data_IF_364339032328
#
_entry.id   IF_364339032328
#
_cell.length_a   1.000
_cell.length_b   1.000
_cell.length_c   1.000
_cell.angle_alpha   90.00
_cell.angle_beta   90.00
_cell.angle_gamma   90.00
#
_symmetry.space_group_name_H-M   'P 1'
#
loop_
_entity.id
_entity.type
_entity.pdbx_description
1 polymer ?
#
# COMPACT_ATOMS: atom_id res chain seq x y z
N UNK A 1 6.62 -11.20 -9.49
CA UNK A 1 5.44 -12.33 -9.13
C UNK A 1 4.84 -11.60 -8.29
N UNK A 2 3.29 -11.50 -9.04
CA UNK A 2 2.29 -11.04 -7.62
C UNK A 2 1.45 -12.04 -8.25
N UNK A 3 1.26 -13.10 -7.68
CA UNK A 3 0.05 -14.25 -8.13
C UNK A 3 -1.14 -14.04 -7.08
N UNK A 4 -1.66 -13.47 -8.11
CA UNK A 4 -3.21 -13.66 -7.64
C UNK A 4 -3.73 -14.72 -6.32
N UNK A 5 -3.70 -13.72 -5.01
CA UNK A 5 -4.33 -14.62 -4.19
C UNK A 5 -5.52 -14.39 -3.08
N UNK A 6 -6.24 -12.99 -4.43
CA UNK A 6 -7.02 -12.41 -2.88
C UNK A 6 -9.00 -12.67 -3.62
N UNK A 7 -9.10 -13.53 -4.77
CA UNK A 7 -10.50 -13.15 -5.34
C UNK A 7 -11.16 -14.25 -5.69
N UNK A 8 -10.46 -15.99 -4.98
CA UNK A 8 -11.52 -17.18 -5.34
C UNK A 8 -11.65 -17.45 -3.83
N UNK A 9 -11.93 -16.95 -2.78
CA UNK A 9 -11.93 -18.01 -1.56
C UNK A 9 -13.01 -17.38 -0.75
N UNK A 10 -13.89 -16.16 -0.96
CA UNK A 10 -15.24 -16.00 -0.38
C UNK A 10 -15.85 -16.55 -0.04
N UNK A 11 -16.40 -17.38 -1.08
CA UNK A 11 -18.06 -17.59 -1.90
C UNK A 11 -18.56 -18.63 -1.22
N UNK A 12 -17.86 -19.69 -0.41
CA UNK A 12 -18.07 -20.94 0.20
C UNK A 12 -18.47 -21.10 1.31
N UNK A 13 -18.49 -19.94 2.47
CA UNK A 13 -19.32 -19.73 3.92
C UNK A 13 -20.50 -20.30 3.81
N UNK A 14 -20.71 -21.97 3.95
CA UNK A 14 -21.83 -22.40 4.81
C UNK A 14 -22.07 -21.88 5.67
N UNK A 15 -23.21 -21.20 5.93
CA UNK A 15 -23.95 -20.87 7.40
C UNK A 15 -24.54 -21.51 8.42
N UNK A 16 -24.06 -22.64 8.50
CA UNK A 16 -24.70 -23.63 9.67
C UNK A 16 -24.28 -23.58 11.21
N UNK A 17 -23.44 -22.65 11.15
CA UNK A 17 -22.80 -22.55 13.13
C UNK A 17 -23.02 -21.14 13.53
N UNK A 18 -23.24 -21.48 14.53
CA UNK A 18 -23.94 -19.91 15.33
C UNK A 18 -22.46 -18.96 16.12
N UNK A 19 -22.00 -17.53 15.34
CA UNK A 19 -20.82 -17.82 15.85
C UNK A 19 -20.26 -17.50 17.60
N UNK A 20 -21.48 -17.29 17.90
CA UNK A 20 -21.87 -16.18 19.00
C UNK A 20 -21.98 -17.45 20.56
N UNK A 21 -21.92 -18.50 20.10
CA UNK A 21 -21.77 -19.81 20.75
C UNK A 21 -20.72 -20.61 20.94
N UNK A 22 -20.12 -20.17 19.88
CA UNK A 22 -18.52 -20.80 19.67
C UNK A 22 -17.16 -20.15 21.17
N UNK A 23 -16.84 -20.57 22.13
CA UNK A 23 -15.53 -19.82 23.18
C UNK A 23 -14.61 -19.98 21.72
N UNK A 24 -13.91 -18.63 22.20
CA UNK A 24 -12.37 -18.12 21.57
C UNK A 24 -11.63 -19.14 21.42
N UNK A 25 -11.39 -20.06 22.39
CA UNK A 25 -10.56 -21.32 22.74
C UNK A 25 -10.39 -21.76 21.53
N UNK A 26 -11.86 -22.40 21.04
CA UNK A 26 -11.93 -23.21 19.80
C UNK A 26 -11.74 -22.28 18.53
N UNK A 27 -11.40 -22.78 17.67
CA UNK A 27 -11.32 -22.75 15.96
C UNK A 27 -12.68 -22.52 15.21
N UNK A 28 -12.68 -21.71 14.67
CA UNK A 28 -14.48 -21.56 14.04
C UNK A 28 -14.38 -22.40 13.04
N UNK A 29 -15.05 -23.47 13.20
CA UNK A 29 -15.42 -24.92 12.13
C UNK A 29 -15.92 -23.93 10.99
N UNK A 30 -15.13 -24.46 9.80
CA UNK A 30 -14.96 -24.50 8.17
C UNK A 30 -14.38 -22.98 7.74
N UNK A 31 -13.36 -22.53 8.66
CA UNK A 31 -12.94 -21.50 8.56
C UNK A 31 -11.87 -22.43 7.65
N UNK A 32 -10.80 -21.89 6.93
CA UNK A 32 -9.20 -22.51 6.49
C UNK A 32 -8.40 -21.72 8.04
N UNK A 33 -7.61 -22.64 8.40
CA UNK A 33 -6.28 -22.25 8.85
C UNK A 33 -5.64 -21.34 8.24
N UNK A 34 -5.34 -20.52 9.34
CA UNK A 34 -4.72 -19.07 8.57
C UNK A 34 -3.10 -19.42 8.82
N UNK A 35 -2.64 -19.73 7.03
CA UNK A 35 -1.32 -19.07 6.54
C UNK A 35 -0.44 -18.15 7.21
N UNK A 36 0.24 -18.42 7.71
CA UNK A 36 0.97 -17.38 8.23
C UNK A 36 2.07 -17.17 7.12
N UNK A 37 2.69 -15.93 6.78
CA UNK A 37 4.11 -16.12 6.08
C UNK A 37 5.44 -16.40 7.17
N UNK A 38 6.31 -17.54 6.24
CA UNK A 38 7.59 -17.58 7.05
C UNK A 38 8.57 -16.24 7.02
N UNK A 39 9.26 -15.71 7.83
CA UNK A 39 9.91 -14.79 8.00
C UNK A 39 11.21 -15.24 7.25
N UNK A 40 11.48 -16.41 6.73
CA UNK A 40 12.86 -17.03 6.94
C UNK A 40 13.90 -16.47 5.32
N UNK A 41 12.54 -15.90 4.20
CA UNK A 41 13.18 -15.66 3.08
C UNK A 41 13.54 -14.25 2.78
N UNK A 42 13.65 -13.13 3.94
CA UNK A 42 13.48 -11.69 3.44
C UNK A 42 14.74 -11.26 3.67
N UNK A 43 15.94 -10.68 2.88
CA UNK A 43 16.63 -10.09 3.53
C UNK A 43 16.96 -8.61 3.96
N UNK A 44 16.77 -8.19 5.38
CA UNK A 44 16.54 -6.81 5.76
C UNK A 44 17.43 -6.14 4.61
N UNK A 45 16.70 -5.04 4.32
CA UNK A 45 17.83 -3.78 3.39
C UNK A 45 18.29 -3.88 2.42
N UNK A 46 17.30 -5.08 1.41
CA UNK A 46 17.45 -5.08 0.28
C UNK A 46 16.38 -4.46 -0.75
N UNK A 47 17.24 -3.16 -1.06
CA UNK A 47 16.19 -1.89 -1.82
C UNK A 47 16.70 -2.33 -3.24
N UNK A 48 15.74 -2.74 -4.41
CA UNK A 48 16.10 -2.56 -5.44
C UNK A 48 15.82 -1.35 -6.06
N UNK A 49 17.27 -0.57 -6.80
CA UNK A 49 16.67 0.73 -7.70
C UNK A 49 16.20 0.11 -9.33
N UNK A 50 15.16 0.60 -9.61
CA UNK A 50 15.59 0.89 -11.23
C UNK A 50 15.04 1.75 -11.97
N UNK A 51 15.36 2.31 -12.68
CA UNK A 51 15.14 3.42 -13.42
C UNK A 51 14.45 2.82 -14.77
N UNK A 52 12.87 3.39 -15.22
CA UNK A 52 12.17 3.31 -16.18
C UNK A 52 12.95 4.42 -17.49
N UNK A 53 12.15 3.91 -18.82
CA UNK A 53 12.80 4.70 -19.68
C UNK A 53 12.28 5.57 -20.25
N UNK A 54 11.41 6.19 -19.22
CA UNK A 54 10.92 7.37 -19.16
C UNK A 54 11.78 8.70 -17.78
N UNK A 55 12.88 7.98 -17.33
CA UNK A 55 13.67 8.61 -16.30
C UNK A 55 12.93 8.67 -14.59
N UNK A 56 12.02 7.86 -14.86
CA UNK A 56 11.55 7.87 -13.64
C UNK A 56 12.37 6.90 -12.85
N UNK A 57 12.73 6.71 -11.25
CA UNK A 57 13.25 6.58 -10.43
C UNK A 57 12.50 5.53 -9.57
N UNK A 58 12.31 3.73 -9.21
CA UNK A 58 11.27 3.23 -8.64
C UNK A 58 12.33 2.51 -7.97
N UNK A 59 11.81 2.86 -6.22
CA UNK A 59 12.33 2.00 -4.93
C UNK A 59 11.71 1.28 -4.56
N UNK A 60 12.01 -0.01 -4.66
CA UNK A 60 11.35 -1.02 -4.03
C UNK A 60 11.83 -2.02 -3.15
N UNK A 61 11.66 -2.58 -1.92
CA UNK A 61 12.30 -3.35 -0.80
C UNK A 61 11.17 -4.17 -0.75
N UNK A 62 11.62 -5.51 -0.43
CA UNK A 62 10.67 -6.42 0.42
C UNK A 62 10.27 -6.30 1.58
N UNK A 63 8.96 -6.18 1.94
CA UNK A 63 8.71 -5.89 3.33
C UNK A 63 7.53 -6.99 3.72
N UNK A 64 8.17 -7.67 5.12
CA UNK A 64 7.02 -8.79 5.65
C UNK A 64 5.98 -7.63 6.31
N UNK A 65 4.80 -8.03 5.91
CA UNK A 65 3.17 -7.97 6.31
C UNK A 65 2.27 -7.76 5.35
N UNK A 66 1.11 -7.62 5.89
CA UNK A 66 0.14 -7.38 5.20
C UNK A 66 -0.32 -5.75 4.83
N UNK A 67 0.88 -4.79 4.87
CA UNK A 67 0.68 -3.88 4.55
C UNK A 67 1.99 -3.14 3.99
N UNK A 68 1.83 -2.41 3.10
CA UNK A 68 2.67 -1.58 2.09
C UNK A 68 2.62 -0.11 1.92
N UNK A 69 3.45 0.85 2.24
CA UNK A 69 3.84 2.10 2.31
C UNK A 69 3.91 2.08 0.98
N UNK A 70 3.86 3.29 0.16
CA UNK A 70 4.04 3.38 -1.49
C UNK A 70 3.99 5.05 -1.08
N UNK A 71 5.46 5.85 -1.48
CA UNK A 71 5.16 7.60 -1.66
C UNK A 71 6.11 7.33 -2.94
N UNK A 72 5.65 8.55 -3.35
CA UNK A 72 6.25 9.58 -4.54
C UNK A 72 7.32 10.54 -3.96
N UNK A 73 8.25 10.73 -4.27
CA UNK A 73 8.76 12.04 -3.64
C UNK A 73 9.67 12.65 -5.09
N UNK A 74 9.31 14.17 -5.39
CA UNK A 74 9.53 15.01 -6.51
C UNK A 74 10.63 16.41 -6.00
N UNK A 75 11.89 16.39 -6.39
CA UNK A 75 12.66 17.16 -6.16
C UNK A 75 11.71 18.67 -6.45
N UNK A 76 11.04 19.15 -6.17
CA UNK A 76 10.57 20.82 -6.15
C UNK A 76 10.34 21.05 -4.80
N UNK A 77 9.87 22.48 -4.82
CA UNK A 77 9.74 22.80 -3.59
C UNK A 77 9.77 24.76 -3.94
N UNK A 78 10.00 25.15 -2.92
CA UNK A 78 9.75 26.87 -2.72
C UNK A 78 11.08 27.64 -3.18
N UNK A 79 12.24 26.58 -2.83
CA UNK A 79 13.70 27.03 -3.72
C UNK A 79 13.39 27.44 -5.24
N UNK A 80 12.76 26.47 -5.77
CA UNK A 80 12.74 26.68 -7.68
C UNK A 80 11.49 27.84 -7.69
N UNK A 81 10.71 28.45 -7.26
CA UNK A 81 9.54 29.40 -6.81
C UNK A 81 10.27 31.12 -7.09
N UNK A 82 10.00 31.06 -8.74
CA UNK A 82 10.45 32.34 -9.30
C UNK A 82 9.43 33.44 -8.75
N UNK A 83 10.49 34.49 -8.04
CA UNK A 83 9.45 35.82 -7.48
C UNK A 83 8.14 35.50 -6.95
N UNK A 84 7.47 36.42 -7.56
CA UNK A 84 6.16 36.12 -6.96
C UNK A 84 5.21 35.90 -7.67
N UNK A 85 4.39 34.68 -7.83
CA UNK A 85 3.71 34.43 -6.28
C UNK A 85 4.79 33.23 -5.12
N UNK A 86 4.76 34.08 -4.03
CA UNK A 86 5.65 33.24 -3.26
C UNK A 86 4.39 32.29 -2.12
N UNK A 87 4.68 30.77 -1.99
CA UNK A 87 4.15 30.42 -1.40
C UNK A 87 3.15 29.04 -2.00
N UNK A 88 3.59 29.05 -3.17
CA UNK A 88 2.59 27.95 -4.47
C UNK A 88 2.60 26.68 -3.86
N UNK A 89 4.36 26.34 -3.14
CA UNK A 89 4.62 24.76 -2.78
C UNK A 89 3.70 24.18 -1.64
N UNK A 90 3.69 25.69 -0.92
CA UNK A 90 2.70 24.92 0.60
C UNK A 90 1.23 24.99 0.32
N UNK A 91 0.77 25.49 -0.33
CA UNK A 91 -0.49 25.19 -1.29
C UNK A 91 -0.66 24.21 -1.98
N UNK A 92 0.36 23.69 -3.07
CA UNK A 92 0.31 22.53 -3.49
C UNK A 92 0.38 21.04 -2.55
N UNK A 93 0.86 21.29 -1.17
CA UNK A 93 0.61 19.93 -0.55
C UNK A 93 -0.64 19.97 -0.07
N UNK A 94 -1.22 21.37 0.16
CA UNK A 94 -2.60 20.90 0.41
C UNK A 94 -3.52 20.64 -0.39
N UNK A 95 -3.67 20.74 -1.49
CA UNK A 95 -4.35 20.14 -2.71
C UNK A 95 -3.98 19.33 -2.89
N UNK A 96 -2.97 18.33 -3.01
CA UNK A 96 -2.52 17.14 -3.51
C UNK A 96 -3.38 16.11 -3.25
N UNK A 97 -4.22 16.39 -2.19
CA UNK A 97 -5.42 15.23 -1.44
C UNK A 97 -6.99 15.56 -2.40
N UNK A 98 -6.85 15.99 -3.45
CA UNK A 98 -7.80 17.07 -3.77
C UNK A 98 -8.69 16.47 -5.02
N UNK A 99 -9.85 16.85 -5.86
CA UNK A 99 -10.53 16.11 -6.43
C UNK A 99 -9.70 16.29 -7.89
N UNK A 100 -9.48 14.99 -8.36
CA UNK A 100 -8.44 14.62 -9.38
C UNK A 100 -9.61 14.23 -10.66
N UNK A 101 -9.23 14.45 -11.74
CA UNK A 101 -10.47 14.48 -12.85
C UNK A 101 -10.95 13.15 -12.98
N UNK A 102 -9.99 11.86 -12.93
CA UNK A 102 -10.17 10.73 -13.02
C UNK A 102 -9.66 9.77 -11.84
N UNK A 103 -10.07 9.73 -10.35
CA UNK A 103 -9.95 8.97 -9.40
C UNK A 103 -9.03 9.70 -8.62
N UNK A 104 -9.23 9.71 -6.99
CA UNK A 104 -8.16 11.03 -6.28
C UNK A 104 -6.45 10.35 -6.08
N UNK A 105 -5.87 10.94 -6.33
CA UNK A 105 -4.17 11.06 -6.53
C UNK A 105 -4.08 11.80 -5.23
N UNK A 106 -2.62 11.11 -4.27
CA UNK A 106 -2.39 11.89 -3.28
C UNK A 106 -0.34 11.91 -4.05
N UNK A 107 -0.57 13.30 -3.55
CA UNK A 107 0.78 13.48 -3.78
C UNK A 107 1.66 14.43 -2.88
N UNK A 108 2.63 13.79 -2.10
CA UNK A 108 3.76 14.61 -0.60
C UNK A 108 4.73 14.73 -1.42
N UNK A 109 4.56 16.48 -1.51
CA UNK A 109 6.06 17.07 -1.88
C UNK A 109 7.32 16.69 -0.91
#
# INVERSE_FOLDING_TARGET
MVTNFCLDRICAFKRSVDINQIPLTESIPGLSKAAYADHAHIEPFDTKLTILDSGLRVASEPHYGQYCTIGVSIDSGSRYEVGYPSGTSHFIEKLAFSVSYNSLVIVQC
#
